data_IF_463627814907
#
_entry.id   IF_463627814907
#
_cell.length_a   1.000
_cell.length_b   1.000
_cell.length_c   1.000
_cell.angle_alpha   90.00
_cell.angle_beta   90.00
_cell.angle_gamma   90.00
#
_symmetry.space_group_name_H-M   'P 1'
#
loop_
_entity.id
_entity.type
_entity.pdbx_description
1 polymer ?
#
# COMPACT_ATOMS: atom_id res chain seq x y z
N UNK A 1 -32.51 -7.23 -12.45
CA UNK A 1 -30.64 -6.54 -12.77
C UNK A 1 -30.60 -5.70 -11.76
N UNK A 2 -29.65 -6.50 -11.77
CA UNK A 2 -28.70 -6.58 -10.46
C UNK A 2 -27.84 -5.43 -10.15
N UNK A 3 -28.30 -4.43 -9.23
CA UNK A 3 -27.22 -3.44 -8.65
C UNK A 3 -26.24 -4.00 -7.68
N UNK A 4 -25.27 -4.11 -8.52
CA UNK A 4 -23.91 -4.17 -7.73
C UNK A 4 -23.07 -2.85 -7.01
N UNK A 5 -23.68 -3.09 -5.61
CA UNK A 5 -23.33 -2.18 -4.61
C UNK A 5 -21.74 -2.37 -4.45
N UNK A 6 -20.74 -1.32 -4.57
CA UNK A 6 -19.58 -1.12 -4.67
C UNK A 6 -19.40 -0.94 -3.07
N UNK A 7 -18.73 -1.52 -2.35
CA UNK A 7 -18.52 -1.29 -1.37
C UNK A 7 -17.52 0.28 -0.59
N UNK A 8 -18.06 1.03 -0.47
CA UNK A 8 -17.13 2.14 0.16
C UNK A 8 -15.65 2.53 -0.29
N UNK A 9 -15.48 2.51 -1.44
CA UNK A 9 -13.87 3.52 -1.56
C UNK A 9 -14.17 5.03 -1.43
N UNK A 10 -13.34 5.34 -0.29
CA UNK A 10 -12.42 6.43 -0.07
C UNK A 10 -12.37 7.14 -1.34
N UNK A 11 -12.72 8.24 -2.37
CA UNK A 11 -12.55 8.63 -3.45
C UNK A 11 -11.25 9.24 -3.18
N UNK A 12 -10.98 9.82 -1.81
CA UNK A 12 -9.98 10.70 -1.42
C UNK A 12 -8.21 10.14 -1.46
N UNK A 13 -8.11 8.93 -1.66
CA UNK A 13 -6.96 8.88 -1.29
C UNK A 13 -6.20 8.02 -3.13
N UNK A 14 -7.20 8.32 -4.20
CA UNK A 14 -6.40 7.49 -5.40
C UNK A 14 -5.65 9.15 -6.21
N UNK A 15 -4.28 8.75 -6.47
CA UNK A 15 -3.63 9.97 -7.39
C UNK A 15 -4.54 10.54 -8.40
N UNK A 16 -5.89 9.78 -8.97
CA UNK A 16 -6.76 10.01 -10.26
C UNK A 16 -7.38 11.44 -9.47
N UNK A 17 -7.76 11.38 -8.81
CA UNK A 17 -8.70 12.21 -8.10
C UNK A 17 -8.16 14.03 -7.48
N UNK A 18 -7.23 13.84 -7.67
CA UNK A 18 -6.22 15.20 -7.20
C UNK A 18 -5.94 15.82 -8.82
N UNK A 19 -5.10 14.70 -9.36
CA UNK A 19 -5.06 14.87 -10.62
C UNK A 19 -5.72 15.00 -12.16
N UNK A 20 -5.88 14.20 -12.40
CA UNK A 20 -6.85 13.78 -13.61
C UNK A 20 -7.99 13.93 -14.09
N UNK A 21 -8.99 13.68 -12.52
CA UNK A 21 -10.31 14.11 -12.93
C UNK A 21 -10.58 15.07 -12.72
N UNK A 22 -9.72 16.32 -11.55
CA UNK A 22 -9.83 18.23 -12.05
C UNK A 22 -9.53 18.30 -13.37
N UNK A 23 -8.52 18.04 -13.52
CA UNK A 23 -7.97 18.38 -15.39
C UNK A 23 -8.97 18.12 -16.04
N UNK A 24 -10.16 16.76 -16.43
CA UNK A 24 -10.92 16.09 -16.85
C UNK A 24 -12.01 16.76 -16.97
N UNK A 25 -12.81 17.45 -15.52
CA UNK A 25 -13.65 18.00 -15.03
C UNK A 25 -13.50 19.57 -15.95
N UNK A 26 -12.76 20.45 -15.31
CA UNK A 26 -12.08 21.45 -16.18
C UNK A 26 -12.10 21.13 -17.77
N UNK A 27 -12.03 20.31 -18.56
CA UNK A 27 -11.57 20.46 -19.86
C UNK A 27 -12.78 19.66 -20.68
N UNK A 28 -14.19 19.15 -20.06
CA UNK A 28 -15.23 19.28 -20.60
C UNK A 28 -16.27 19.95 -19.87
N UNK A 29 -15.46 21.07 -18.61
CA UNK A 29 -16.89 21.82 -18.15
C UNK A 29 -17.14 22.91 -19.45
N UNK A 30 -18.59 23.55 -18.91
CA UNK A 30 -18.94 24.52 -19.75
C UNK A 30 -19.51 23.70 -20.93
N UNK A 31 -19.68 22.60 -21.36
CA UNK A 31 -19.65 21.96 -22.85
C UNK A 31 -21.33 21.10 -22.44
N UNK A 32 -21.83 21.45 -23.71
CA UNK A 32 -23.43 20.58 -23.66
C UNK A 32 -23.42 19.72 -24.47
N UNK A 33 -23.32 18.55 -24.06
CA UNK A 33 -23.36 17.10 -25.13
C UNK A 33 -24.64 16.75 -25.57
N UNK A 34 -24.97 16.31 -26.55
CA UNK A 34 -26.01 15.69 -27.09
C UNK A 34 -26.52 14.45 -27.33
N UNK A 35 -25.07 13.38 -26.65
CA UNK A 35 -25.06 12.06 -26.88
C UNK A 35 -23.47 11.61 -26.04
N UNK A 36 -24.09 10.62 -25.61
CA UNK A 36 -22.80 9.31 -24.64
C UNK A 36 -21.85 9.25 -25.82
N UNK A 37 -22.22 9.19 -26.57
CA UNK A 37 -20.76 8.54 -28.30
C UNK A 37 -20.24 9.97 -27.85
N UNK A 38 -20.65 11.28 -27.73
CA UNK A 38 -19.88 12.19 -28.10
C UNK A 38 -18.87 12.37 -26.56
N UNK A 39 -19.72 12.36 -25.55
CA UNK A 39 -18.63 12.44 -24.08
C UNK A 39 -17.87 11.22 -24.36
N UNK A 40 -18.13 10.69 -24.87
CA UNK A 40 -16.36 9.26 -24.76
C UNK A 40 -15.62 9.91 -25.85
N UNK A 41 -15.75 10.49 -27.28
CA UNK A 41 -15.05 10.95 -28.07
C UNK A 41 -14.22 12.00 -27.23
N UNK A 42 -14.90 12.87 -26.61
CA UNK A 42 -13.68 14.15 -25.94
C UNK A 42 -13.60 13.30 -24.88
N UNK A 43 -13.94 12.72 -24.06
CA UNK A 43 -12.87 12.13 -22.87
C UNK A 43 -11.45 11.42 -23.66
N UNK A 44 -12.20 10.83 -24.87
CA UNK A 44 -10.42 9.87 -25.29
C UNK A 44 -9.82 11.20 -26.20
N UNK A 45 -10.16 12.16 -26.92
CA UNK A 45 -9.34 13.41 -27.32
C UNK A 45 -8.87 13.92 -26.27
N UNK A 46 -9.27 14.36 -25.41
CA UNK A 46 -8.80 14.91 -23.71
C UNK A 46 -7.06 14.30 -23.48
N UNK A 47 -7.76 12.53 -23.31
CA UNK A 47 -6.74 11.64 -22.70
C UNK A 47 -5.47 11.41 -23.61
N UNK A 48 -5.67 11.92 -25.06
CA UNK A 48 -4.61 11.54 -26.19
C UNK A 48 -3.88 12.74 -26.44
N UNK A 49 -4.78 13.94 -25.26
CA UNK A 49 -3.73 15.15 -25.52
C UNK A 49 -3.23 15.68 -24.12
N UNK A 50 -3.33 14.45 -23.27
CA UNK A 50 -2.19 14.83 -22.14
C UNK A 50 -0.89 14.27 -22.70
N UNK A 51 0.26 14.85 -22.25
CA UNK A 51 1.44 14.58 -22.68
C UNK A 51 1.99 13.46 -21.68
N UNK A 52 2.86 12.79 -22.22
CA UNK A 52 3.38 11.41 -21.60
C UNK A 52 3.85 11.56 -19.86
N UNK A 53 4.42 13.28 -19.37
CA UNK A 53 4.64 13.67 -18.05
C UNK A 53 4.03 14.00 -18.01
N UNK A 54 2.30 14.35 -17.61
CA UNK A 54 1.42 14.56 -17.17
C UNK A 54 1.28 13.40 -16.04
N UNK A 55 1.22 12.01 -16.47
CA UNK A 55 1.19 10.86 -15.39
C UNK A 55 2.15 10.67 -14.65
N UNK A 56 3.69 11.30 -14.99
CA UNK A 56 4.66 11.45 -13.83
C UNK A 56 4.64 12.32 -12.52
N UNK A 57 4.66 13.38 -12.81
CA UNK A 57 3.96 14.68 -11.96
C UNK A 57 2.80 13.89 -10.67
N UNK A 58 1.94 13.34 -10.94
CA UNK A 58 0.64 13.06 -9.96
C UNK A 58 1.42 11.60 -9.22
N UNK A 59 2.35 11.29 -9.10
CA UNK A 59 3.00 10.80 -8.50
C UNK A 59 3.91 11.25 -7.67
N UNK A 60 4.48 12.55 -7.48
CA UNK A 60 5.35 12.91 -6.79
C UNK A 60 4.83 13.81 -5.91
N UNK A 61 3.55 14.27 -6.44
CA UNK A 61 3.05 15.52 -5.80
C UNK A 61 2.14 15.15 -4.27
N UNK A 62 2.00 13.46 -4.55
CA UNK A 62 2.39 12.88 -2.74
C UNK A 62 2.81 13.46 -1.43
N UNK A 63 4.19 14.42 -2.12
CA UNK A 63 4.98 14.74 -1.02
C UNK A 63 4.65 16.23 -0.93
N UNK A 64 3.92 17.54 -1.13
CA UNK A 64 4.17 18.83 -1.46
C UNK A 64 2.24 19.24 -0.82
N UNK A 65 1.58 18.90 -0.34
CA UNK A 65 0.45 18.72 -0.33
C UNK A 65 0.54 19.28 1.33
N UNK A 66 1.30 18.73 2.24
CA UNK A 66 1.36 18.40 3.33
C UNK A 66 1.87 20.11 4.67
N UNK A 67 2.64 20.65 3.48
CA UNK A 67 3.79 21.65 4.13
C UNK A 67 3.55 23.09 3.70
N UNK A 68 2.31 23.73 3.61
CA UNK A 68 1.79 24.86 3.21
C UNK A 68 1.44 25.23 4.26
N UNK A 69 2.02 25.43 5.14
CA UNK A 69 1.49 27.08 6.59
C UNK A 69 2.79 27.12 6.90
N UNK A 70 3.30 27.98 6.27
CA UNK A 70 4.93 28.70 7.12
C UNK A 70 5.50 29.28 6.17
N UNK A 71 5.59 30.77 6.14
CA UNK A 71 6.43 32.20 5.05
C UNK A 71 7.27 32.70 5.86
N UNK A 72 8.44 33.13 5.52
CA UNK A 72 9.81 32.68 4.72
C UNK A 72 10.65 33.61 5.11
N UNK A 73 12.10 34.17 5.16
CA UNK A 73 13.18 34.59 4.95
C UNK A 73 14.66 33.26 4.78
N UNK A 74 15.54 33.36 4.87
CA UNK A 74 16.04 34.69 4.15
C UNK A 74 17.42 33.96 2.88
N UNK A 75 17.87 35.00 2.06
CA UNK A 75 19.07 34.55 1.31
C UNK A 75 20.60 34.40 1.42
N UNK A 76 21.34 33.32 0.91
CA UNK A 76 22.39 34.02 0.18
C UNK A 76 23.71 33.27 -0.69
N UNK A 77 24.11 34.13 -2.19
CA UNK A 77 24.66 33.62 -2.96
C UNK A 77 25.82 32.19 -3.06
N UNK A 78 26.39 32.46 -4.12
CA UNK A 78 27.25 31.81 -5.19
C UNK A 78 28.63 31.26 -5.03
N UNK A 79 29.42 30.75 -5.76
CA UNK A 79 29.37 29.36 -6.77
C UNK A 79 30.98 28.60 -6.58
N UNK A 80 30.58 27.37 -7.90
CA UNK A 80 31.57 26.41 -8.38
C UNK A 80 32.84 25.88 -7.55
N UNK A 81 33.43 24.25 -7.83
CA UNK A 81 33.12 23.33 -8.48
C UNK A 81 34.47 22.22 -8.31
N UNK A 82 34.20 20.66 -9.16
CA UNK A 82 34.15 19.99 -8.38
C UNK A 82 35.37 19.31 -7.96
N UNK A 83 35.11 17.79 -7.67
CA UNK A 83 36.22 16.48 -8.00
C UNK A 83 35.90 15.33 -7.02
N UNK A 84 35.95 14.24 -7.31
CA UNK A 84 36.40 12.96 -6.72
C UNK A 84 35.25 12.08 -5.64
N UNK A 85 34.96 11.11 -5.91
CA UNK A 85 35.19 9.63 -5.35
C UNK A 85 34.89 9.56 -3.51
N UNK A 86 34.43 8.68 -3.26
CA UNK A 86 34.09 8.07 -1.73
C UNK A 86 34.06 9.31 -0.69
N UNK A 87 32.33 9.24 -0.51
CA UNK A 87 31.61 8.78 0.90
C UNK A 87 30.58 8.95 0.59
N UNK A 88 29.48 7.51 1.25
CA UNK A 88 28.50 7.27 1.01
C UNK A 88 27.90 7.96 2.34
N UNK A 89 27.69 9.24 2.96
CA UNK A 89 27.48 9.60 4.17
C UNK A 89 26.17 8.31 5.22
N UNK A 90 26.96 8.23 5.90
CA UNK A 90 25.83 7.30 7.21
C UNK A 90 25.07 8.51 7.65
N UNK A 91 23.81 8.43 7.07
CA UNK A 91 22.83 9.16 7.55
C UNK A 91 22.02 8.66 8.42
N UNK A 92 21.96 8.40 9.19
CA UNK A 92 20.90 8.30 10.47
C UNK A 92 19.82 7.63 10.02
N UNK A 93 19.82 6.21 10.76
CA UNK A 93 18.69 5.39 10.66
C UNK A 93 17.94 6.00 11.51
N UNK A 94 16.73 7.18 11.08
CA UNK A 94 15.19 7.09 11.42
C UNK A 94 14.96 5.96 12.39
N UNK A 95 14.53 5.49 13.65
CA UNK A 95 14.34 4.11 13.99
C UNK A 95 13.23 4.14 13.98
N UNK A 96 12.26 4.26 12.96
CA UNK A 96 10.94 3.99 12.91
C UNK A 96 10.48 2.57 13.31
N UNK A 97 10.51 2.42 14.28
CA UNK A 97 9.99 1.38 15.69
C UNK A 97 8.69 0.90 14.59
N UNK A 98 8.69 0.11 13.87
CA UNK A 98 7.36 -0.55 13.09
C UNK A 98 6.97 -1.36 13.69
N UNK A 99 6.21 -0.68 14.42
CA UNK A 99 5.18 -1.44 15.38
C UNK A 99 4.53 -2.43 14.34
N UNK A 100 4.15 -3.83 14.97
CA UNK A 100 4.02 -4.47 14.55
C UNK A 100 2.28 -5.31 15.07
N UNK A 101 1.45 -4.90 14.02
CA UNK A 101 0.14 -5.12 14.20
C UNK A 101 -0.65 -6.17 13.51
N UNK A 102 -1.20 -7.34 14.28
CA UNK A 102 -2.29 -8.19 14.04
C UNK A 102 -3.80 -7.10 14.24
N UNK A 103 -4.38 -7.69 12.65
CA UNK A 103 -6.26 -7.61 12.69
C UNK A 103 -6.78 -8.42 12.88
N UNK A 104 -7.42 -8.92 13.34
CA UNK A 104 -8.65 -9.81 13.93
C UNK A 104 -10.13 -9.34 13.46
N UNK A 105 -10.75 -9.90 13.12
CA UNK A 105 -12.60 -10.22 12.84
C UNK A 105 -12.81 -11.11 13.44
N UNK A 106 -14.20 -10.79 13.84
CA UNK A 106 -15.20 -12.25 14.28
C UNK A 106 -15.33 -13.03 13.12
N UNK A 107 -15.58 -14.00 13.76
CA UNK A 107 -16.30 -15.25 12.15
C UNK A 107 -17.78 -14.73 12.20
N UNK A 108 -18.36 -14.66 11.36
CA UNK A 108 -20.13 -14.87 11.55
C UNK A 108 -20.49 -16.21 11.35
N UNK A 109 -20.83 -16.71 12.02
CA UNK A 109 -21.99 -17.54 12.38
C UNK A 109 -23.33 -17.39 12.18
N UNK A 110 -23.98 -18.69 10.66
CA UNK A 110 -24.90 -18.48 9.87
C UNK A 110 -26.60 -17.48 10.62
N UNK A 111 -26.50 -17.97 11.86
CA UNK A 111 -27.19 -18.06 12.82
C UNK A 111 -27.69 -17.24 14.04
N UNK A 112 -26.35 -16.55 14.23
CA UNK A 112 -25.86 -15.76 15.74
C UNK A 112 -25.87 -14.25 15.44
N UNK A 113 -26.32 -13.62 16.56
CA UNK A 113 -25.93 -12.20 16.43
C UNK A 113 -24.73 -12.01 16.20
N UNK A 114 -24.36 -10.84 14.91
CA UNK A 114 -22.60 -10.41 14.82
C UNK A 114 -21.89 -9.80 16.42
N UNK A 115 -21.44 -10.61 16.64
CA UNK A 115 -20.77 -10.76 17.92
C UNK A 115 -19.49 -8.91 17.96
N UNK A 116 -19.88 -8.05 19.01
CA UNK A 116 -19.61 -6.83 18.84
C UNK A 116 -17.94 -6.92 19.40
N UNK A 117 -17.16 -5.76 18.90
CA UNK A 117 -15.73 -5.82 19.49
C UNK A 117 -15.46 -6.20 20.77
N UNK A 118 -16.43 -5.51 21.17
CA UNK A 118 -16.10 -6.02 23.65
C UNK A 118 -16.04 -7.28 23.86
N UNK A 119 -17.02 -7.84 22.62
CA UNK A 119 -17.24 -9.68 23.16
C UNK A 119 -15.37 -10.02 22.21
N UNK A 120 -15.29 -9.57 21.30
CA UNK A 120 -14.00 -10.14 20.68
C UNK A 120 -13.07 -10.20 21.70
N UNK A 121 -12.45 -8.39 22.10
CA UNK A 121 -11.59 -8.43 23.45
C UNK A 121 -11.38 -9.22 24.52
N UNK A 122 -13.42 -9.25 24.72
CA UNK A 122 -12.72 -10.16 26.40
C UNK A 122 -12.84 -11.52 26.23
N UNK A 123 -13.01 -12.37 24.86
CA UNK A 123 -12.57 -14.01 24.26
C UNK A 123 -11.33 -13.60 24.81
N UNK A 124 -10.15 -12.37 23.72
CA UNK A 124 -8.66 -12.16 23.46
C UNK A 124 -8.11 -12.16 24.80
N UNK A 125 -8.74 -11.05 25.74
CA UNK A 125 -8.40 -10.94 27.54
C UNK A 125 -8.31 -12.08 28.07
N UNK A 126 -8.89 -12.90 28.08
CA UNK A 126 -10.08 -13.86 28.70
C UNK A 126 -8.92 -15.34 28.46
N UNK A 127 -8.89 -15.72 27.30
CA UNK A 127 -8.02 -17.00 27.13
C UNK A 127 -6.42 -16.45 26.32
N UNK A 128 -5.99 -15.63 26.15
CA UNK A 128 -5.00 -15.20 25.68
C UNK A 128 -3.93 -14.42 27.19
N UNK A 129 -3.09 -15.75 27.81
CA UNK A 129 -2.13 -15.36 28.89
C UNK A 129 -1.54 -13.83 29.06
N UNK A 130 -2.08 -13.03 29.71
CA UNK A 130 -1.71 -11.72 29.49
C UNK A 130 0.10 -11.41 29.77
N UNK A 131 0.21 -12.66 30.85
CA UNK A 131 1.45 -12.46 31.69
C UNK A 131 2.95 -12.38 30.35
N UNK A 132 2.70 -12.53 29.40
CA UNK A 132 4.07 -12.74 28.49
C UNK A 132 3.78 -12.05 27.06
N UNK A 133 2.60 -11.40 26.32
CA UNK A 133 2.45 -10.69 25.44
C UNK A 133 2.42 -8.89 25.49
N UNK A 134 3.92 -8.01 25.01
CA UNK A 134 3.64 -6.99 25.31
C UNK A 134 2.55 -6.28 24.09
N UNK A 135 1.06 -5.78 24.57
CA UNK A 135 1.14 -5.40 23.97
C UNK A 135 0.46 -3.91 23.78
N UNK A 136 0.84 -3.24 22.92
CA UNK A 136 1.03 -1.77 23.17
C UNK A 136 -0.40 -0.82 22.81
N UNK A 137 -1.10 -1.44 22.42
CA UNK A 137 -2.56 -0.88 22.30
C UNK A 137 -3.45 -1.32 21.50
N UNK A 138 -4.69 -1.49 21.68
CA UNK A 138 -5.81 -1.85 20.98
C UNK A 138 -6.67 -1.01 20.28
N UNK A 139 -6.96 -0.89 19.15
CA UNK A 139 -7.83 -0.33 18.32
C UNK A 139 -8.86 -0.75 17.77
N UNK A 140 -9.72 -0.13 17.75
CA UNK A 140 -11.51 -0.24 17.22
C UNK A 140 -10.92 -0.46 15.91
N UNK A 141 -11.70 -1.14 14.97
CA UNK A 141 -12.01 -1.00 13.50
C UNK A 141 -13.44 -0.99 13.25
N UNK A 142 -13.63 -0.59 11.78
CA UNK A 142 -15.25 -1.10 11.61
C UNK A 142 -15.53 -2.06 11.17
N UNK A 143 -16.64 -2.58 11.07
CA UNK A 143 -17.15 -4.11 11.30
C UNK A 143 -16.60 -4.88 12.37
N UNK A 144 -16.61 -4.14 13.92
CA UNK A 144 -16.39 -5.35 14.46
C UNK A 144 -14.70 -5.58 14.57
N UNK A 145 -13.97 -5.29 13.60
CA UNK A 145 -12.36 -5.69 14.11
C UNK A 145 -11.98 -4.98 15.04
N UNK A 146 -10.77 -5.81 15.30
CA UNK A 146 -10.07 -5.41 16.31
C UNK A 146 -7.99 -5.12 15.72
N UNK A 147 -7.45 -4.09 16.02
CA UNK A 147 -6.31 -4.31 15.80
C UNK A 147 -5.43 -4.01 17.01
N UNK A 148 -4.75 -4.94 16.97
CA UNK A 148 -3.20 -5.17 18.43
C UNK A 148 -1.99 -4.73 17.91
N UNK A 149 -1.70 -3.48 18.10
CA UNK A 149 0.04 -3.04 18.08
C UNK A 149 0.57 -4.02 19.11
N UNK A 150 1.47 -4.81 18.87
CA UNK A 150 2.43 -5.45 19.32
C UNK A 150 4.24 -4.81 19.08
N UNK A 151 4.91 -5.05 20.16
CA UNK A 151 6.03 -4.35 19.87
C UNK A 151 7.22 -5.51 19.44
N UNK A 152 6.76 -6.49 19.36
CA UNK A 152 7.57 -7.52 18.16
C UNK A 152 6.72 -8.49 17.40
N UNK A 153 7.82 -8.87 16.08
CA UNK A 153 6.64 -9.99 15.77
C UNK A 153 6.86 -11.32 16.14
N UNK A 154 7.53 -11.76 17.50
CA UNK A 154 7.60 -12.60 18.07
C UNK A 154 5.94 -12.88 18.67
N UNK A 155 5.93 -11.54 19.34
CA UNK A 155 4.74 -11.53 20.35
C UNK A 155 3.26 -12.04 19.21
N UNK A 156 3.11 -11.57 18.00
CA UNK A 156 2.27 -11.88 17.40
C UNK A 156 1.92 -13.31 16.73
N UNK A 157 3.43 -13.68 16.54
CA UNK A 157 3.51 -15.28 16.58
C UNK A 157 3.04 -15.74 17.30
N UNK A 158 3.06 -15.81 18.38
CA UNK A 158 2.76 -15.99 19.82
C UNK A 158 1.06 -16.01 19.65
N UNK A 159 0.70 -14.93 19.95
CA UNK A 159 -0.75 -14.85 18.91
C UNK A 159 -1.63 -16.29 18.33
N UNK A 160 -0.87 -15.61 16.94
CA UNK A 160 -1.42 -16.52 16.00
C UNK A 160 -1.18 -18.13 16.63
N UNK A 161 -0.13 -18.37 17.10
CA UNK A 161 0.06 -19.97 17.75
C UNK A 161 -1.42 -19.83 18.84
N UNK A 162 -1.68 -19.42 19.63
CA UNK A 162 -2.67 -19.33 21.06
C UNK A 162 -4.35 -19.38 20.03
N UNK A 163 -4.24 -18.67 19.06
CA UNK A 163 -5.29 -18.73 18.24
C UNK A 163 -5.86 -19.64 17.71
N UNK A 164 -4.57 -20.37 17.24
CA UNK A 164 -4.58 -21.97 16.51
C UNK A 164 -4.74 -22.76 17.13
N UNK A 165 -4.08 -22.86 18.37
CA UNK A 165 -4.08 -23.97 19.52
C UNK A 165 -5.91 -23.65 20.47
N UNK A 166 -6.48 -22.13 20.99
CA UNK A 166 -7.71 -22.14 21.25
C UNK A 166 -8.72 -23.08 20.55
N UNK A 167 -9.65 -23.76 20.68
CA UNK A 167 -10.87 -24.01 19.71
C UNK A 167 -11.66 -22.88 19.88
N UNK A 168 -11.96 -22.28 21.09
CA UNK A 168 -13.17 -20.57 21.64
C UNK A 168 -12.59 -20.07 20.15
N UNK A 169 -11.00 -19.38 20.65
CA UNK A 169 -10.34 -18.16 19.37
C UNK A 169 -10.58 -18.70 18.18
N UNK A 170 -10.24 -20.12 17.57
CA UNK A 170 -10.27 -20.12 16.59
C UNK A 170 -11.92 -20.40 15.74
N UNK A 171 -12.48 -20.47 16.84
CA UNK A 171 -14.28 -20.87 15.50
C UNK A 171 -14.87 -19.68 16.06
N UNK A 172 -14.26 -18.52 16.47
CA UNK A 172 -14.79 -16.88 17.08
C UNK A 172 -14.28 -15.44 16.14
N UNK A 173 -12.73 -16.49 15.86
CA UNK A 173 -11.34 -15.14 15.51
C UNK A 173 -10.92 -15.50 14.11
N UNK A 174 -10.50 -14.59 13.48
CA UNK A 174 -10.33 -14.65 12.24
C UNK A 174 -8.99 -13.51 12.03
N UNK A 175 -7.47 -14.38 12.43
CA UNK A 175 -6.70 -13.45 12.07
C UNK A 175 -6.91 -13.15 10.07
N UNK A 176 -6.38 -11.52 9.88
CA UNK A 176 -5.94 -11.09 8.50
C UNK A 176 -4.55 -11.13 8.39
N UNK A 177 -4.25 -12.02 7.09
CA UNK A 177 -2.80 -12.32 6.62
C UNK A 177 -2.10 -10.95 6.20
N UNK A 178 -1.52 -10.33 6.38
CA UNK A 178 -0.41 -9.44 6.19
C UNK A 178 0.00 -9.49 4.60
N UNK A 179 -0.66 -8.78 4.34
CA UNK A 179 -0.44 -8.19 2.45
C UNK A 179 1.35 -7.52 2.01
N UNK A 180 1.64 -8.50 1.58
CA UNK A 180 2.57 -7.96 0.90
C UNK A 180 2.71 -7.18 0.12
N UNK A 181 3.33 -5.85 -0.29
CA UNK A 181 2.63 -4.81 -1.33
C UNK A 181 3.49 -5.35 -2.44
N UNK A 182 2.77 -4.84 -3.53
CA UNK A 182 2.76 -5.41 -4.70
C UNK A 182 3.81 -4.32 -5.74
N UNK A 183 4.73 -4.64 -6.21
CA UNK A 183 5.53 -3.51 -7.07
C UNK A 183 5.47 -4.37 -8.64
N UNK A 184 5.85 -3.25 -9.46
CA UNK A 184 6.33 -3.71 -11.04
C UNK A 184 7.17 -3.24 -11.72
N UNK A 185 8.02 -3.88 -12.33
CA UNK A 185 9.35 -3.52 -13.16
C UNK A 185 8.96 -3.65 -14.36
N UNK A 186 8.88 -2.25 -15.11
CA UNK A 186 8.34 -2.28 -16.38
C UNK A 186 9.26 -2.54 -17.29
N UNK A 187 8.82 -3.02 -18.77
CA UNK A 187 10.21 -2.48 -19.85
C UNK A 187 10.89 -3.75 -19.95
N UNK A 188 10.81 -4.73 -19.48
CA UNK A 188 11.72 -5.44 -19.67
C UNK A 188 11.81 -6.95 -21.10
N UNK A 189 12.79 -7.24 -21.13
CA UNK A 189 12.87 -7.75 -22.60
C UNK A 189 11.86 -9.78 -22.58
N UNK A 190 11.34 -9.97 -23.47
CA UNK A 190 10.13 -10.93 -23.41
C UNK A 190 11.04 -12.01 -23.19
N UNK A 191 12.49 -12.13 -23.52
CA UNK A 191 12.97 -13.10 -23.18
C UNK A 191 13.92 -13.54 -21.65
N UNK A 192 13.18 -12.65 -20.84
CA UNK A 192 14.01 -12.48 -19.54
C UNK A 192 12.88 -13.40 -18.75
N UNK A 193 13.33 -14.25 -18.43
CA UNK A 193 12.83 -15.76 -17.57
C UNK A 193 12.47 -14.79 -16.08
N UNK A 194 11.56 -15.58 -15.23
CA UNK A 194 11.30 -15.58 -14.03
C UNK A 194 12.56 -16.07 -13.17
N UNK A 195 13.14 -16.67 -13.10
CA UNK A 195 14.62 -17.15 -12.80
C UNK A 195 15.58 -16.16 -12.44
N UNK A 196 16.00 -15.76 -13.58
CA UNK A 196 16.73 -14.43 -14.00
C UNK A 196 16.31 -13.22 -13.18
N UNK A 197 15.09 -13.18 -13.36
CA UNK A 197 14.45 -12.01 -12.46
C UNK A 197 14.58 -11.93 -10.53
N UNK A 198 14.40 -13.61 -10.27
CA UNK A 198 14.43 -14.10 -9.05
C UNK A 198 15.79 -13.77 -8.51
N UNK A 199 16.89 -14.40 -9.21
CA UNK A 199 18.33 -14.18 -9.36
C UNK A 199 18.51 -13.27 -9.14
N UNK A 200 18.23 -12.18 -9.60
CA UNK A 200 18.52 -10.47 -9.74
C UNK A 200 17.94 -10.03 -8.51
N UNK A 201 16.50 -10.04 -8.21
CA UNK A 201 16.49 -9.00 -6.80
C UNK A 201 16.90 -10.44 -5.82
N UNK A 202 17.27 -11.37 -5.53
CA UNK A 202 17.90 -12.40 -4.75
C UNK A 202 19.46 -11.47 -4.38
N UNK A 203 19.48 -10.85 -5.15
CA UNK A 203 20.93 -10.41 -5.08
C UNK A 203 20.89 -9.18 -3.86
N UNK A 204 19.81 -8.47 -3.80
CA UNK A 204 19.71 -6.80 -3.72
C UNK A 204 19.18 -7.28 -2.52
N UNK A 205 18.00 -8.46 -2.22
CA UNK A 205 17.27 -8.44 -0.88
C UNK A 205 17.90 -9.32 0.09
N UNK A 206 18.18 -10.72 -0.77
CA UNK A 206 18.83 -11.71 -0.07
C UNK A 206 17.41 -12.64 -0.24
N UNK A 207 17.73 -14.17 0.17
CA UNK A 207 16.30 -15.07 -0.10
C UNK A 207 15.24 -14.98 0.48
N UNK A 208 14.03 -14.97 0.02
CA UNK A 208 12.82 -15.32 0.44
C UNK A 208 12.02 -13.37 1.06
N UNK A 209 12.29 -12.72 0.45
CA UNK A 209 11.94 -11.32 1.00
C UNK A 209 11.09 -10.54 -0.16
N UNK A 210 11.18 -11.64 -1.16
CA UNK A 210 9.95 -11.83 -2.25
C UNK A 210 9.62 -12.25 -2.98
N UNK A 211 8.63 -12.05 -3.93
CA UNK A 211 7.71 -13.75 -4.10
C UNK A 211 7.28 -12.80 -6.22
N UNK A 212 8.30 -13.37 -6.87
CA UNK A 212 8.01 -12.81 -8.32
C UNK A 212 6.09 -13.93 -8.81
N UNK A 213 5.14 -13.08 -8.96
CA UNK A 213 3.79 -13.19 -9.32
C UNK A 213 3.76 -13.71 -10.77
N UNK A 214 3.79 -13.25 -11.62
CA UNK A 214 3.18 -13.39 -13.05
C UNK A 214 3.95 -11.41 -13.84
N UNK A 215 3.73 -11.71 -15.23
CA UNK A 215 4.22 -11.10 -16.02
C UNK A 215 2.91 -10.12 -16.69
N UNK A 216 2.78 -9.41 -17.52
CA UNK A 216 2.05 -8.64 -18.28
C UNK A 216 2.36 -8.24 -19.45
N UNK A 217 2.46 -8.59 -20.34
CA UNK A 217 3.09 -7.81 -21.91
C UNK A 217 2.42 -6.27 -21.95
N UNK A 218 3.24 -5.85 -22.59
CA UNK A 218 2.79 -4.49 -22.71
C UNK A 218 2.47 -3.95 -24.18
N UNK A 219 2.11 -3.08 -24.37
CA UNK A 219 1.62 -2.29 -25.73
C UNK A 219 2.91 -2.74 -26.69
N UNK A 220 4.28 -2.13 -26.43
CA UNK A 220 5.49 -1.97 -26.68
C UNK A 220 6.25 -3.54 -27.07
N UNK A 221 5.64 -4.59 -26.93
CA UNK A 221 6.10 -6.28 -27.26
C UNK A 221 7.33 -6.19 -25.59
N UNK A 222 7.19 -5.69 -24.88
CA UNK A 222 7.96 -5.50 -23.35
C UNK A 222 7.09 -6.01 -22.55
N UNK A 223 8.00 -6.65 -21.39
CA UNK A 223 7.19 -7.18 -20.39
C UNK A 223 7.58 -6.52 -18.66
N UNK A 224 6.23 -6.34 -18.34
CA UNK A 224 6.05 -5.81 -16.66
C UNK A 224 5.63 -6.73 -16.26
N UNK A 225 6.58 -6.94 -15.27
CA UNK A 225 6.82 -8.24 -14.07
C UNK A 225 6.16 -7.79 -12.68
N UNK A 226 5.05 -8.26 -12.02
CA UNK A 226 4.68 -8.28 -10.87
C UNK A 226 5.54 -9.11 -9.91
N UNK A 227 5.68 -8.53 -8.52
CA UNK A 227 6.46 -9.17 -7.04
C UNK A 227 5.44 -8.48 -6.29
N UNK A 228 5.34 -9.48 -5.32
CA UNK A 228 5.29 -9.26 -3.80
C UNK A 228 6.69 -8.94 -3.26
N UNK A 229 6.70 -7.78 -2.65
CA UNK A 229 7.99 -7.63 -1.46
C UNK A 229 7.94 -7.10 -0.29
N UNK A 230 8.69 -7.57 0.16
CA UNK A 230 8.67 -7.40 2.31
C UNK A 230 8.68 -5.43 1.98
N UNK A 231 8.19 -5.06 3.40
CA UNK A 231 8.16 -4.03 3.38
C UNK A 231 9.55 -3.04 3.28
N UNK A 232 10.72 -3.81 3.92
CA UNK A 232 12.21 -3.47 3.87
C UNK A 232 12.79 -3.39 2.55
N UNK A 233 12.32 -4.28 1.73
CA UNK A 233 12.71 -4.50 0.17
C UNK A 233 11.78 -3.53 -0.65
N UNK A 234 10.79 -3.19 -0.39
CA UNK A 234 9.75 -2.23 -1.11
C UNK A 234 10.64 -1.06 -1.16
N UNK A 235 10.66 -0.58 0.44
CA UNK A 235 11.35 0.72 0.52
C UNK A 235 12.69 1.16 -0.27
N UNK A 236 13.60 -0.23 -0.30
CA UNK A 236 14.79 0.44 -0.76
C UNK A 236 14.86 -0.06 -2.45
N UNK A 237 13.77 -0.53 -2.98
CA UNK A 237 13.63 -0.46 -4.65
C UNK A 237 12.94 0.84 -4.99
N UNK A 238 11.93 1.40 -3.89
CA UNK A 238 11.77 3.04 -4.27
C UNK A 238 12.13 3.69 -4.02
N UNK A 239 13.52 3.90 -3.25
CA UNK A 239 14.81 4.79 -3.64
C UNK A 239 15.59 4.87 -4.74
N UNK A 240 16.17 3.65 -5.52
CA UNK A 240 16.86 3.64 -5.94
C UNK A 240 16.34 3.86 -7.55
#
# INVERSE_FOLDING_TARGET
>A
MGEIGSPGLQPDLAPSNFQLFPAMKSALSGRHFRSNGKVRQDVKNFLRSLATDFYHGGFLNEFYAVEDVANPASLSDQPLSPTSLDRCPENKANNLKHEQTILLYHIEKANSRSMKHADVLNILKNEIRNDTINVKSIKKLRNDGVAINCAQQDDIDLILKEINDSPILKENVRPVPKRLPKSIVYGLDPDILKESIEAAISRISGPNSFKVLFSIKGRTNKFHWVFEADSTLYHTIKKQ
#
